data_IF_452471571892
#
_entry.id   IF_452471571892
#
_cell.length_a   1.000
_cell.length_b   1.000
_cell.length_c   1.000
_cell.angle_alpha   90.00
_cell.angle_beta   90.00
_cell.angle_gamma   90.00
#
_symmetry.space_group_name_H-M   'P 1'
#
loop_
_entity.id
_entity.type
_entity.pdbx_description
1 polymer ?
#
# COMPACT_ATOMS: atom_id res chain seq x y z
N UNK A 1 -27.95 56.78 12.50
CA UNK A 1 -26.92 55.44 13.24
C UNK A 1 -27.02 54.52 11.97
N UNK A 2 -25.45 54.40 11.75
CA UNK A 2 -25.31 53.05 11.17
C UNK A 2 -25.09 52.00 11.95
N UNK A 3 -25.38 51.44 11.92
CA UNK A 3 -25.51 49.86 12.32
C UNK A 3 -26.81 48.78 12.76
N UNK A 4 -27.89 49.29 12.16
CA UNK A 4 -28.75 48.38 12.45
C UNK A 4 -29.40 47.57 10.95
N UNK A 5 -28.83 47.19 9.92
CA UNK A 5 -28.50 46.40 9.29
C UNK A 5 -27.83 45.05 9.11
N UNK A 6 -27.16 45.20 10.50
CA UNK A 6 -27.19 43.90 10.63
C UNK A 6 -27.50 43.09 11.63
N UNK A 7 -28.34 43.78 12.54
CA UNK A 7 -29.20 43.64 13.57
C UNK A 7 -30.59 42.97 13.03
N UNK A 8 -30.89 43.37 11.95
CA UNK A 8 -31.92 42.85 11.51
C UNK A 8 -31.98 41.72 10.20
N UNK A 9 -30.43 42.04 9.78
CA UNK A 9 -30.26 40.27 8.71
C UNK A 9 -30.24 39.31 10.37
N UNK A 10 -29.50 39.46 10.94
CA UNK A 10 -29.85 38.34 12.09
C UNK A 10 -31.41 38.03 12.51
N UNK A 11 -32.25 38.79 12.39
CA UNK A 11 -33.70 38.64 12.91
C UNK A 11 -34.76 38.21 11.86
N UNK A 12 -33.90 38.30 10.82
CA UNK A 12 -34.69 38.07 9.09
C UNK A 12 -34.16 36.54 8.64
N UNK A 13 -35.55 35.87 9.04
CA UNK A 13 -35.38 34.28 8.32
C UNK A 13 -35.89 33.79 7.47
N UNK A 14 -35.72 33.29 6.21
CA UNK A 14 -36.04 33.05 5.03
C UNK A 14 -36.87 30.93 5.31
N UNK A 15 -37.80 30.90 4.42
CA UNK A 15 -37.37 29.37 4.24
C UNK A 15 -36.21 28.75 3.85
N UNK A 16 -35.01 28.68 3.49
CA UNK A 16 -34.00 28.81 2.79
C UNK A 16 -33.01 28.51 3.86
N UNK A 17 -32.80 29.86 5.08
CA UNK A 17 -32.13 30.03 5.96
C UNK A 17 -32.61 29.27 7.24
N UNK A 18 -33.80 28.99 7.52
CA UNK A 18 -34.28 27.73 8.19
C UNK A 18 -33.54 26.44 7.94
N UNK A 19 -33.54 26.33 6.07
CA UNK A 19 -32.91 25.21 6.22
C UNK A 19 -31.26 24.79 6.54
N UNK A 20 -30.80 25.48 6.11
CA UNK A 20 -29.40 25.52 6.46
C UNK A 20 -28.42 26.05 8.04
N UNK A 21 -29.59 27.05 8.69
CA UNK A 21 -29.47 27.07 9.98
C UNK A 21 -29.98 25.77 10.66
N UNK A 22 -31.14 24.94 10.97
CA UNK A 22 -31.75 24.40 11.55
C UNK A 22 -31.16 23.16 12.17
N UNK A 23 -30.12 22.65 11.18
CA UNK A 23 -29.34 21.46 12.20
C UNK A 23 -27.81 21.63 11.32
N UNK A 24 -27.07 22.84 11.24
CA UNK A 24 -25.92 22.96 11.18
C UNK A 24 -25.00 21.82 11.15
N UNK A 25 -24.00 20.98 10.41
CA UNK A 25 -22.74 20.65 10.68
C UNK A 25 -22.00 21.41 10.88
N UNK A 26 -21.49 22.08 10.47
CA UNK A 26 -20.31 23.66 10.76
C UNK A 26 -20.96 24.59 10.63
N UNK A 27 -21.22 25.48 11.63
CA UNK A 27 -20.76 26.92 12.10
C UNK A 27 -19.57 27.85 12.01
N UNK A 28 -19.91 29.22 11.75
CA UNK A 28 -18.66 29.95 12.32
C UNK A 28 -17.67 30.07 13.07
N UNK A 29 -18.22 29.94 13.73
CA UNK A 29 -17.27 29.30 15.09
C UNK A 29 -17.15 28.37 16.03
N UNK A 30 -17.94 27.10 15.01
CA UNK A 30 -17.63 25.48 16.36
C UNK A 30 -17.99 24.72 14.68
N UNK A 31 -17.25 23.66 14.27
CA UNK A 31 -17.35 22.89 13.54
C UNK A 31 -18.09 21.92 14.07
N UNK A 32 -19.63 21.09 14.03
CA UNK A 32 -20.43 20.21 14.96
C UNK A 32 -20.15 19.33 13.87
N UNK A 33 -19.77 17.79 14.11
CA UNK A 33 -19.64 16.43 13.49
C UNK A 33 -20.60 15.86 13.49
N UNK A 34 -21.13 15.16 12.37
CA UNK A 34 -22.64 14.61 12.52
C UNK A 34 -22.57 13.57 12.05
N UNK A 35 -22.94 12.28 13.20
CA UNK A 35 -22.80 10.59 12.50
C UNK A 35 -24.17 10.59 12.30
N UNK A 36 -23.95 10.10 10.46
CA UNK A 36 -25.37 10.24 9.84
C UNK A 36 -25.91 8.33 9.89
N UNK A 37 -24.57 7.24 10.21
CA UNK A 37 -24.78 6.45 10.10
C UNK A 37 -23.71 5.40 11.23
N UNK A 38 -24.64 4.34 11.84
CA UNK A 38 -23.47 3.48 12.56
C UNK A 38 -23.06 2.57 11.89
N UNK A 39 -21.53 2.65 12.53
CA UNK A 39 -20.61 1.92 11.60
C UNK A 39 -18.99 0.85 12.78
N UNK A 40 -18.80 0.39 12.43
CA UNK A 40 -17.70 -0.11 13.46
C UNK A 40 -16.74 -0.50 12.37
N UNK A 41 -15.31 -0.52 12.85
CA UNK A 41 -14.08 -1.22 11.83
C UNK A 41 -13.48 -1.75 12.28
N UNK A 42 -12.93 -2.83 11.96
CA UNK A 42 -11.86 -3.96 12.68
C UNK A 42 -11.36 -4.47 12.09
N UNK A 43 -9.87 -4.65 13.08
CA UNK A 43 -9.03 -5.24 11.80
C UNK A 43 -8.53 -6.61 12.13
N UNK A 44 -8.78 -7.59 11.06
CA UNK A 44 -9.10 -9.11 10.96
C UNK A 44 -7.53 -9.52 10.06
N UNK A 45 -7.27 -11.07 10.70
CA UNK A 45 -5.88 -11.67 10.06
C UNK A 45 -6.68 -12.45 8.43
N UNK A 46 -6.25 -12.01 7.49
CA UNK A 46 -6.23 -12.76 6.09
C UNK A 46 -4.95 -13.62 5.98
N UNK A 47 -5.09 -15.20 5.81
CA UNK A 47 -4.10 -15.88 5.61
C UNK A 47 -4.03 -16.75 4.07
N UNK A 48 -2.43 -16.54 3.22
CA UNK A 48 -1.92 -17.17 2.36
C UNK A 48 -2.26 -18.47 2.17
N UNK A 49 -2.85 -19.04 1.19
CA UNK A 49 -2.69 -20.21 0.45
C UNK A 49 -1.01 -20.70 0.28
N UNK A 50 -0.89 -21.81 0.96
CA UNK A 50 0.17 -22.39 0.86
C UNK A 50 1.09 -22.03 1.73
N UNK A 51 2.02 -22.47 2.17
CA UNK A 51 3.74 -22.35 2.60
C UNK A 51 4.60 -20.86 2.23
N UNK A 52 4.25 -20.03 2.55
CA UNK A 52 5.22 -18.83 2.32
C UNK A 52 7.19 -18.93 2.36
N UNK A 53 7.22 -18.44 1.46
CA UNK A 53 8.80 -18.73 1.37
C UNK A 53 9.80 -17.30 0.40
N UNK A 54 10.74 -17.37 0.39
CA UNK A 54 11.39 -16.73 -0.75
C UNK A 54 10.80 -17.24 -1.98
N UNK A 55 11.02 -16.25 -3.24
CA UNK A 55 10.81 -16.44 -4.25
C UNK A 55 9.82 -17.09 -4.67
N UNK A 56 8.66 -17.28 -3.70
CA UNK A 56 7.25 -18.63 -4.05
C UNK A 56 6.15 -17.04 -4.40
N UNK A 57 5.50 -17.78 -5.22
CA UNK A 57 4.14 -16.97 -5.78
C UNK A 57 2.86 -17.87 -4.36
N UNK A 58 2.12 -16.72 -4.16
CA UNK A 58 0.97 -17.29 -2.89
C UNK A 58 0.03 -16.74 -2.55
N UNK A 59 -0.93 -16.61 -2.69
CA UNK A 59 -2.57 -16.59 -3.02
C UNK A 59 -3.30 -16.52 -1.43
N UNK A 60 -3.86 -15.14 -1.48
CA UNK A 60 -4.83 -14.95 -0.44
C UNK A 60 -6.29 -14.64 -0.99
N UNK A 61 -7.26 -15.64 -0.57
CA UNK A 61 -8.70 -15.59 -0.94
C UNK A 61 -8.78 -14.31 0.55
N UNK A 62 -9.44 -13.14 -0.04
CA UNK A 62 -10.23 -12.43 0.48
C UNK A 62 -11.22 -12.66 1.52
N UNK A 63 -11.41 -13.57 2.70
CA UNK A 63 -12.49 -13.77 3.59
C UNK A 63 -13.56 -12.46 3.72
N UNK A 64 -15.51 -12.66 3.43
CA UNK A 64 -16.21 -11.84 3.63
C UNK A 64 -16.44 -12.24 5.20
N UNK A 65 -15.68 -11.21 5.88
CA UNK A 65 -16.09 -11.21 7.29
C UNK A 65 -16.54 -9.99 7.85
N UNK A 66 -16.70 -8.84 6.93
CA UNK A 66 -16.93 -7.42 6.99
C UNK A 66 -18.00 -7.20 5.62
N UNK A 67 -18.68 -5.84 5.93
CA UNK A 67 -19.69 -5.41 4.65
C UNK A 67 -18.26 -4.58 3.45
N UNK A 68 -17.24 -3.88 4.01
CA UNK A 68 -16.22 -2.94 3.45
C UNK A 68 -15.09 -3.28 3.81
N UNK A 69 -14.15 -3.45 3.06
CA UNK A 69 -12.35 -3.63 3.33
C UNK A 69 -11.41 -2.19 2.26
N UNK A 70 -11.17 -1.46 3.76
CA UNK A 70 -10.74 -0.55 3.12
C UNK A 70 -9.15 -0.21 3.45
N UNK A 71 -8.41 -0.93 4.30
CA UNK A 71 -6.99 -0.99 4.42
C UNK A 71 -6.77 -2.49 4.39
N UNK A 72 -5.05 -2.44 3.86
CA UNK A 72 -4.71 -3.99 3.52
C UNK A 72 -3.19 -3.96 4.04
N UNK A 73 -2.72 -4.51 5.13
CA UNK A 73 -1.31 -4.40 5.35
C UNK A 73 -0.84 -5.62 5.51
N UNK A 74 0.72 -5.75 5.11
CA UNK A 74 1.03 -7.47 4.94
C UNK A 74 1.91 -7.28 5.77
N UNK A 75 2.09 -8.11 6.72
CA UNK A 75 2.69 -8.81 8.19
C UNK A 75 3.64 -9.11 7.92
N UNK A 76 5.19 -9.29 8.10
CA UNK A 76 6.15 -10.31 7.82
C UNK A 76 7.20 -10.57 9.03
N UNK A 77 7.28 -11.59 9.45
CA UNK A 77 8.33 -11.75 10.04
C UNK A 77 9.51 -12.64 9.50
N UNK A 78 10.70 -11.93 9.33
CA UNK A 78 12.04 -12.36 9.06
C UNK A 78 12.99 -13.10 9.43
N UNK A 79 13.36 -14.18 9.31
CA UNK A 79 14.26 -14.68 9.87
C UNK A 79 15.84 -14.04 10.32
N UNK A 80 16.37 -14.08 11.08
CA UNK A 80 18.35 -13.51 10.58
C UNK A 80 19.08 -14.33 9.64
N UNK A 81 19.54 -13.61 9.35
CA UNK A 81 20.51 -13.95 8.39
C UNK A 81 22.07 -14.69 8.92
N UNK A 82 22.92 -15.44 7.98
CA UNK A 82 23.93 -16.07 8.24
C UNK A 82 24.60 -16.06 6.95
N UNK A 83 25.57 -15.79 6.81
CA UNK A 83 26.72 -16.49 5.74
C UNK A 83 27.50 -17.44 6.27
N UNK A 84 27.33 -18.91 5.38
CA UNK A 84 27.70 -19.81 5.57
C UNK A 84 29.61 -19.61 6.37
N UNK A 85 30.30 -18.10 5.71
CA UNK A 85 31.10 -18.31 6.08
C UNK A 85 31.49 -17.40 7.47
N UNK A 86 30.54 -17.01 8.27
CA UNK A 86 30.19 -16.18 9.45
C UNK A 86 30.61 -14.82 9.19
N UNK A 87 30.77 -14.29 8.05
CA UNK A 87 30.66 -12.72 7.47
C UNK A 87 29.27 -12.44 7.78
N UNK A 88 29.68 -10.39 8.60
CA UNK A 88 28.14 -9.74 8.87
C UNK A 88 27.35 -10.10 7.44
N UNK A 89 26.24 -10.11 7.38
CA UNK A 89 25.43 -9.90 6.67
C UNK A 89 24.23 -9.35 6.81
N UNK A 90 23.84 -8.23 5.87
CA UNK A 90 22.38 -7.65 6.14
C UNK A 90 21.32 -7.76 5.29
N UNK A 91 19.97 -7.60 5.48
CA UNK A 91 19.18 -7.48 4.53
C UNK A 91 19.13 -5.78 3.56
N UNK A 92 18.71 -6.07 2.73
CA UNK A 92 19.04 -4.61 1.66
C UNK A 92 17.44 -3.39 2.15
N UNK A 93 18.39 -2.39 2.51
CA UNK A 93 17.47 -0.88 2.74
C UNK A 93 15.99 -0.83 1.68
N UNK A 94 14.76 -0.76 3.08
CA UNK A 94 13.74 -0.79 2.59
C UNK A 94 12.89 -2.03 2.16
N UNK A 95 13.70 -3.44 3.24
CA UNK A 95 13.46 -4.36 2.77
C UNK A 95 12.17 -5.30 2.43
N UNK A 96 10.52 -4.30 3.20
CA UNK A 96 9.83 -4.75 3.13
C UNK A 96 8.92 -4.44 1.88
N UNK A 97 9.72 -3.18 0.91
CA UNK A 97 9.07 -3.14 -0.26
C UNK A 97 10.07 -3.75 -1.43
N UNK A 98 11.10 -3.77 -1.07
CA UNK A 98 12.29 -4.95 -1.71
C UNK A 98 11.87 -6.56 -1.89
N UNK A 99 11.09 -6.61 -0.54
CA UNK A 99 10.55 -8.48 -1.06
C UNK A 99 9.30 -8.46 -1.66
N UNK A 100 8.37 -7.89 -1.64
CA UNK A 100 7.89 -7.65 -2.79
C UNK A 100 7.99 -7.62 -4.36
N UNK A 101 7.97 -8.60 -5.10
CA UNK A 101 8.69 -8.57 -6.36
C UNK A 101 7.07 -8.13 -7.14
N UNK A 102 6.13 -8.98 -7.02
CA UNK A 102 4.95 -8.53 -7.33
C UNK A 102 3.85 -8.72 -6.81
N UNK A 103 2.92 -7.70 -6.51
CA UNK A 103 1.33 -7.67 -5.83
C UNK A 103 0.24 -7.72 -6.69
N UNK A 104 -0.78 -8.47 -6.86
CA UNK A 104 -2.14 -8.21 -8.02
C UNK A 104 -2.83 -8.44 -7.02
N UNK A 105 -4.09 -7.99 -7.78
CA UNK A 105 -5.65 -8.03 -7.09
C UNK A 105 -6.76 -7.98 -8.37
N UNK A 106 -7.23 -9.80 -7.73
CA UNK A 106 -8.10 -10.12 -8.94
C UNK A 106 -9.52 -10.09 -8.05
N UNK A 107 -10.38 -9.79 -8.90
CA UNK A 107 -11.85 -9.43 -8.55
C UNK A 107 -12.73 -10.32 -9.32
N UNK A 108 -13.14 -11.74 -9.19
CA UNK A 108 -13.67 -12.38 -10.53
C UNK A 108 -12.90 -13.01 -11.31
N UNK A 109 -11.78 -13.37 -10.88
CA UNK A 109 -10.54 -14.03 -11.81
C UNK A 109 -10.13 -12.92 -13.19
N UNK A 110 -10.54 -11.89 -12.73
CA UNK A 110 -10.02 -10.38 -13.76
C UNK A 110 -9.19 -9.89 -12.67
N UNK A 111 -7.94 -9.83 -13.04
CA UNK A 111 -6.66 -8.85 -12.63
C UNK A 111 -7.22 -7.60 -12.59
N UNK A 112 -7.35 -6.60 -11.57
CA UNK A 112 -7.61 -5.03 -11.90
C UNK A 112 -6.70 -4.39 -11.00
N UNK A 113 -5.83 -4.58 -10.81
CA UNK A 113 -4.54 -3.93 -10.40
C UNK A 113 -3.30 -4.74 -9.98
N UNK A 114 -2.05 -4.08 -10.73
CA UNK A 114 -1.25 -5.36 -10.03
C UNK A 114 0.33 -3.98 -10.19
N UNK A 115 0.97 -4.03 -9.10
CA UNK A 115 2.12 -3.18 -8.32
C UNK A 115 3.11 -4.37 -8.01
N UNK A 116 4.38 -3.67 -7.99
CA UNK A 116 6.10 -3.99 -7.56
C UNK A 116 6.13 -3.04 -6.66
N UNK A 117 7.62 -3.42 -6.16
CA UNK A 117 7.99 -3.00 -4.86
C UNK A 117 8.57 -1.66 -5.21
N UNK A 118 9.14 -1.86 -6.16
CA UNK A 118 9.58 -0.24 -7.09
C UNK A 118 8.47 0.57 -6.60
N UNK A 119 7.58 0.86 -7.67
CA UNK A 119 6.21 1.51 -7.43
C UNK A 119 6.28 1.59 -5.87
N UNK A 120 5.80 1.00 -4.84
CA UNK A 120 5.67 0.84 -3.05
C UNK A 120 6.67 2.05 -2.95
N UNK A 121 7.67 1.53 -3.57
CA UNK A 121 9.21 2.69 -2.84
C UNK A 121 8.71 3.83 -3.17
N UNK A 122 8.73 4.24 -4.44
CA UNK A 122 8.58 5.64 -5.41
C UNK A 122 7.12 6.57 -4.63
N UNK A 123 5.55 5.86 -4.62
CA UNK A 123 4.81 6.29 -4.16
C UNK A 123 4.86 6.77 -2.33
N UNK A 124 5.82 5.94 -1.63
CA UNK A 124 5.43 6.21 -0.12
C UNK A 124 6.71 6.92 0.27
N UNK A 125 7.43 7.15 -0.94
CA UNK A 125 8.28 8.50 -0.58
C UNK A 125 8.04 10.07 -1.35
N UNK A 126 7.24 9.83 -2.37
CA UNK A 126 6.39 10.74 -2.72
C UNK A 126 5.22 11.38 -1.70
N UNK A 127 4.22 10.45 -0.73
CA UNK A 127 3.15 11.02 -0.53
C UNK A 127 3.02 10.26 0.68
N UNK A 128 4.02 10.28 1.54
CA UNK A 128 4.16 10.50 3.15
C UNK A 128 4.83 11.53 3.58
N UNK A 129 3.78 12.21 4.60
CA UNK A 129 4.53 13.28 5.26
C UNK A 129 5.59 13.43 5.71
N UNK A 130 6.19 14.26 6.25
CA UNK A 130 7.56 14.04 6.59
C UNK A 130 7.13 13.76 8.20
N UNK A 131 6.61 14.49 9.52
CA UNK A 131 6.22 13.89 10.43
C UNK A 131 6.12 12.69 10.81
N UNK A 132 5.79 11.62 9.60
CA UNK A 132 5.23 9.94 9.66
C UNK A 132 6.23 9.41 9.01
N UNK A 133 7.22 9.88 8.58
CA UNK A 133 8.45 8.93 7.81
C UNK A 133 8.98 8.41 8.59
N UNK A 134 9.51 8.66 9.75
CA UNK A 134 10.35 7.49 10.55
C UNK A 134 9.15 6.63 10.87
N UNK A 135 8.18 6.49 11.66
CA UNK A 135 7.18 5.80 12.08
C UNK A 135 7.10 4.62 10.48
N UNK A 136 6.86 5.39 9.38
CA UNK A 136 6.59 4.50 8.28
C UNK A 136 7.85 3.65 8.00
N UNK A 137 9.37 4.25 7.67
CA UNK A 137 10.31 3.61 7.68
C UNK A 137 10.74 2.65 8.70
N UNK A 138 10.44 2.89 9.97
CA UNK A 138 10.67 1.29 10.82
C UNK A 138 9.81 0.28 10.24
N UNK A 139 8.01 0.75 9.78
CA UNK A 139 7.31 -0.46 9.61
C UNK A 139 8.15 -1.14 8.18
N UNK A 140 8.53 -0.34 7.46
CA UNK A 140 9.02 -1.42 6.11
C UNK A 140 10.29 -1.67 5.95
N UNK A 141 11.13 -1.58 7.58
CA UNK A 141 12.70 -2.00 7.37
C UNK A 141 13.37 -0.83 6.48
N UNK A 142 13.19 1.00 6.54
CA UNK A 142 14.00 1.41 5.80
C UNK A 142 14.77 2.33 6.61
N UNK A 143 16.06 2.10 6.81
CA UNK A 143 17.07 3.64 7.37
C UNK A 143 17.19 4.58 6.11
N UNK A 144 17.31 5.52 6.91
CA UNK A 144 17.56 7.21 6.26
C UNK A 144 19.27 7.15 6.04
N UNK A 145 19.59 7.47 5.38
CA UNK A 145 20.55 8.13 4.64
C UNK A 145 21.61 6.66 3.66
N UNK A 146 23.13 7.07 3.73
CA UNK A 146 23.27 6.18 2.34
C UNK A 146 24.44 4.88 3.48
N UNK A 147 24.07 4.62 4.62
CA UNK A 147 24.65 3.94 5.53
C UNK A 147 23.49 2.49 5.23
N UNK A 148 24.47 1.58 4.62
CA UNK A 148 23.70 0.21 4.79
C UNK A 148 23.15 -0.20 6.15
N UNK A 149 21.79 -0.92 6.12
CA UNK A 149 21.29 -0.78 7.48
C UNK A 149 22.14 -2.32 7.86
N UNK A 150 22.39 -1.97 9.71
CA UNK A 150 22.76 -3.62 9.86
C UNK A 150 21.63 -4.34 10.57
N UNK A 151 21.07 -4.67 9.46
CA UNK A 151 19.86 -5.55 10.17
C UNK A 151 20.33 -7.10 10.18
N UNK A 152 20.70 -7.54 11.33
CA UNK A 152 20.96 -8.52 11.36
C UNK A 152 20.37 -9.74 11.96
N UNK A 153 18.89 -9.26 12.42
CA UNK A 153 18.16 -9.84 13.79
C UNK A 153 16.97 -10.47 12.95
N UNK A 154 16.02 -10.95 13.78
CA UNK A 154 14.55 -11.11 12.56
C UNK A 154 13.72 -9.92 13.26
N UNK A 155 13.69 -9.35 12.41
CA UNK A 155 12.72 -8.71 12.53
C UNK A 155 11.37 -8.64 11.93
N UNK A 156 10.13 -8.11 12.64
CA UNK A 156 8.73 -7.93 12.12
C UNK A 156 8.52 -6.53 11.34
N UNK A 157 8.05 -7.11 10.13
CA UNK A 157 7.20 -5.76 9.49
C UNK A 157 6.35 -5.67 9.22
N UNK A 158 5.73 -4.65 8.99
CA UNK A 158 3.92 -3.98 8.24
C UNK A 158 4.23 -3.19 7.12
N UNK A 159 4.01 -3.72 5.74
CA UNK A 159 3.79 -2.90 4.51
C UNK A 159 2.48 -3.02 4.13
N UNK A 160 2.03 -1.72 4.63
CA UNK A 160 0.70 -1.04 4.08
C UNK A 160 0.42 -1.28 2.47
N UNK A 161 -0.04 -1.97 2.13
CA UNK A 161 -0.11 -1.76 0.45
C UNK A 161 -0.99 -0.61 -0.19
N UNK A 162 -0.51 -0.08 -1.44
CA UNK A 162 -1.10 1.01 -2.16
C UNK A 162 -2.31 1.18 -3.04
N UNK A 163 -2.92 0.10 -3.07
CA UNK A 163 -4.55 -0.50 -3.83
C UNK A 163 -4.97 0.91 -3.72
N UNK A 164 -6.02 1.41 -4.85
CA UNK A 164 -7.36 2.43 -4.60
C UNK A 164 -7.66 2.46 -3.96
N UNK A 165 -8.24 0.88 -3.45
CA UNK A 165 -9.67 1.50 -1.54
C UNK A 165 -8.89 1.44 -0.50
N UNK A 166 -6.99 1.29 -0.48
CA UNK A 166 -6.37 1.39 0.40
C UNK A 166 -6.00 3.03 0.85
N UNK A 167 -6.38 3.83 0.05
CA UNK A 167 -6.00 5.17 0.05
C UNK A 167 -7.18 6.06 0.14
N UNK A 168 -8.20 5.91 0.55
CA UNK A 168 -9.87 6.25 1.60
C UNK A 168 -10.60 5.55 1.85
N UNK A 169 -10.89 5.55 2.80
CA UNK A 169 -12.47 5.00 3.27
C UNK A 169 -13.67 5.00 2.45
N UNK A 170 -13.93 6.09 2.08
CA UNK A 170 -14.60 6.22 1.02
C UNK A 170 -14.33 5.89 -0.50
N UNK A 171 -13.34 4.82 -0.90
CA UNK A 171 -13.17 4.14 -1.91
C UNK A 171 -13.03 2.66 -0.94
N UNK A 172 -13.52 2.17 -0.30
CA UNK A 172 -13.70 0.87 0.21
C UNK A 172 -14.08 0.09 -0.10
N UNK A 173 -13.54 -1.39 -0.85
CA UNK A 173 -14.06 -2.64 -1.26
C UNK A 173 -15.23 -2.75 -0.83
N UNK A 174 -16.73 -2.80 -1.39
CA UNK A 174 -17.59 -3.56 -1.27
C UNK A 174 -17.80 -5.03 -1.11
N UNK A 175 -17.47 -5.88 -0.72
CA UNK A 175 -17.54 -7.32 -0.21
C UNK A 175 -19.42 -7.30 -0.49
N UNK A 176 -19.98 -6.46 0.30
CA UNK A 176 -21.52 -6.81 0.37
C UNK A 176 -21.63 -6.86 -1.30
N UNK A 177 -21.78 -5.93 -2.05
CA UNK A 177 -21.54 -6.28 -3.63
C UNK A 177 -21.09 -6.73 -4.14
N UNK A 178 -20.20 -7.44 -4.05
CA UNK A 178 -19.45 -8.23 -4.79
C UNK A 178 -19.54 -10.06 -4.18
N UNK A 179 -20.58 -10.26 -3.65
CA UNK A 179 -20.78 -11.59 -3.46
C UNK A 179 -20.52 -13.06 -4.46
N UNK A 180 -20.64 -12.73 -5.55
CA UNK A 180 -20.67 -13.75 -6.54
C UNK A 180 -19.16 -13.36 -7.04
N UNK A 181 -18.50 -12.60 -6.54
CA UNK A 181 -17.07 -12.70 -6.91
C UNK A 181 -16.00 -12.84 -6.45
N UNK A 182 -15.27 -13.44 -7.24
CA UNK A 182 -14.37 -13.51 -5.25
C UNK A 182 -12.96 -12.84 -5.38
N UNK A 183 -12.44 -12.29 -4.33
CA UNK A 183 -11.39 -11.39 -4.67
C UNK A 183 -9.95 -12.47 -3.83
N UNK A 184 -9.01 -12.27 -4.61
CA UNK A 184 -7.47 -12.68 -4.68
C UNK A 184 -6.84 -11.66 -4.63
N UNK A 185 -5.77 -11.41 -3.59
CA UNK A 185 -4.67 -11.01 -3.46
C UNK A 185 -2.94 -12.09 -3.96
N UNK A 186 -2.66 -11.46 -5.07
CA UNK A 186 -1.55 -12.86 -5.21
C UNK A 186 -0.18 -12.00 -5.45
N UNK A 187 0.28 -12.57 -4.37
CA UNK A 187 1.40 -12.10 -3.82
C UNK A 187 2.86 -12.66 -4.68
N UNK A 188 4.10 -12.49 -5.49
CA UNK A 188 5.19 -13.03 -5.44
C UNK A 188 6.63 -12.23 -5.08
N UNK A 189 6.72 -13.17 -3.97
CA UNK A 189 8.26 -12.59 -3.07
C UNK A 189 9.34 -13.08 -4.14
N UNK A 190 10.25 -11.98 -3.85
CA UNK A 190 11.59 -12.07 -4.22
C UNK A 190 12.59 -13.00 -3.68
N UNK A 191 13.38 -13.81 -4.76
CA UNK A 191 14.14 -14.66 -3.93
C UNK A 191 15.34 -14.26 -3.69
N UNK A 192 15.58 -15.30 -2.11
CA UNK A 192 16.47 -14.43 -1.08
C UNK A 192 17.85 -14.27 -1.67
N UNK A 193 18.40 -14.40 -2.60
CA UNK A 193 19.66 -13.94 -3.36
C UNK A 193 19.64 -12.15 -3.45
N UNK A 194 17.96 -12.01 -3.64
CA UNK A 194 18.24 -10.39 -4.10
C UNK A 194 18.15 -9.33 -2.82
N UNK A 195 17.80 -10.28 -2.10
CA UNK A 195 17.07 -9.29 -0.94
C UNK A 195 18.75 -9.38 0.56
N UNK A 196 19.95 -9.30 0.05
CA UNK A 196 20.98 -9.36 1.39
C UNK A 196 22.37 -8.72 0.52
N UNK A 197 23.22 -8.08 1.01
CA UNK A 197 24.24 -7.69 1.34
C UNK A 197 25.20 -8.05 2.49
N UNK A 198 26.78 -7.86 2.10
CA UNK A 198 27.46 -8.11 3.22
C UNK A 198 28.58 -6.69 2.90
N UNK A 199 28.69 -5.58 3.89
CA UNK A 199 29.19 -4.97 3.82
C UNK A 199 30.63 -5.17 3.77
N UNK A 200 31.29 -5.88 4.05
CA UNK A 200 32.70 -6.54 3.84
C UNK A 200 33.22 -7.05 2.25
N UNK A 201 32.26 -7.64 1.60
CA UNK A 201 32.14 -8.26 0.65
C UNK A 201 32.34 -6.91 -0.75
N UNK A 202 33.41 -6.85 -1.46
CA UNK A 202 33.22 -6.02 -2.61
C UNK A 202 33.13 -7.34 -3.77
N UNK A 203 31.92 -6.84 -4.94
CA UNK A 203 32.28 -7.38 -5.75
C UNK A 203 33.69 -7.60 -6.36
N UNK A 204 34.02 -9.19 -7.14
CA UNK A 204 33.46 -10.12 -7.54
C UNK A 204 32.98 -11.41 -6.56
N UNK A 205 33.39 -11.11 -5.43
CA UNK A 205 33.66 -12.04 -4.13
C UNK A 205 32.16 -12.35 -3.78
N UNK A 206 31.41 -11.64 -3.64
CA UNK A 206 30.01 -12.21 -3.30
C UNK A 206 29.15 -12.99 -4.09
N UNK A 207 29.47 -13.31 -5.21
CA UNK A 207 28.78 -14.70 -6.22
C UNK A 207 29.02 -15.26 -6.13
N UNK A 208 29.69 -15.90 -5.14
CA UNK A 208 30.34 -17.18 -4.28
C UNK A 208 29.75 -17.61 -3.19
N UNK A 209 29.33 -16.78 -2.55
CA UNK A 209 29.33 -16.77 -1.01
C UNK A 209 27.57 -17.12 -0.64
N UNK A 210 27.22 -18.38 -0.24
CA UNK A 210 25.58 -18.63 0.43
C UNK A 210 25.43 -18.33 1.42
N UNK A 211 23.99 -17.93 1.79
CA UNK A 211 23.40 -17.83 3.06
C UNK A 211 23.26 -19.15 3.37
N UNK A 212 23.44 -19.14 4.25
CA UNK A 212 22.16 -20.05 5.23
C UNK A 212 21.20 -20.35 5.02
N UNK A 213 20.28 -21.47 4.46
CA UNK A 213 19.00 -21.35 3.94
C UNK A 213 17.67 -21.29 4.89
N UNK A 214 17.49 -20.18 4.94
CA UNK A 214 16.15 -19.34 5.89
C UNK A 214 14.89 -19.40 4.88
N UNK A 215 13.86 -19.63 6.19
CA UNK A 215 12.60 -19.64 5.36
C UNK A 215 11.88 -18.05 6.02
N UNK A 216 10.45 -18.01 6.29
CA UNK A 216 10.09 -16.83 6.35
C UNK A 216 9.39 -17.51 7.44
N UNK A 217 9.12 -17.09 8.80
CA UNK A 217 8.44 -17.38 9.95
C UNK A 217 7.14 -17.12 9.63
N UNK A 218 6.63 -15.92 9.81
CA UNK A 218 4.98 -16.10 9.60
C UNK A 218 5.09 -14.85 8.45
N UNK A 219 4.12 -15.09 7.60
CA UNK A 219 3.37 -14.25 6.27
C UNK A 219 1.62 -14.23 6.30
N UNK A 220 1.27 -12.76 6.75
CA UNK A 220 -0.08 -12.84 6.55
C UNK A 220 -0.63 -11.52 6.00
N UNK A 221 -2.00 -11.07 5.68
CA UNK A 221 -2.39 -10.07 5.81
C UNK A 221 -3.73 -9.41 6.95
N UNK A 222 -3.26 -8.16 6.94
CA UNK A 222 -4.60 -7.33 7.72
C UNK A 222 -5.43 -6.72 6.98
N UNK A 223 -6.55 -7.04 7.10
CA UNK A 223 -7.67 -6.12 6.44
C UNK A 223 -8.89 -5.70 7.68
N UNK A 224 -8.48 -4.31 7.20
CA UNK A 224 -9.47 -3.12 8.01
C UNK A 224 -10.87 -3.31 7.25
N UNK A 225 -11.98 -4.25 8.51
CA UNK A 225 -13.03 -4.28 7.96
C UNK A 225 -14.28 -3.33 8.26
N UNK A 226 -15.02 -2.84 7.35
CA UNK A 226 -15.99 -2.00 7.96
C UNK A 226 -17.32 -2.67 7.97
N UNK A 227 -18.02 -2.22 8.99
CA UNK A 227 -19.47 -3.33 9.51
C UNK A 227 -20.31 -1.91 9.18
N UNK A 228 -21.56 -2.08 8.33
CA UNK A 228 -22.77 -1.26 8.47
C UNK A 228 -23.87 -1.77 9.22
N UNK A 229 -24.68 -0.65 9.19
CA UNK A 229 -25.70 -0.27 9.31
C UNK A 229 -26.86 -1.01 8.59
N UNK A 230 -28.00 -1.69 9.26
CA UNK A 230 -28.85 -2.70 8.28
C UNK A 230 -29.49 -1.49 6.80
N UNK A 231 -29.48 0.22 7.48
CA UNK A 231 -30.14 0.79 6.49
C UNK A 231 -29.16 0.94 4.87
N UNK A 232 -27.54 1.41 5.14
CA UNK A 232 -26.61 0.93 4.43
C UNK A 232 -26.30 -0.31 3.87
N UNK A 233 -26.22 -1.06 4.46
CA UNK A 233 -26.10 -2.44 3.60
C UNK A 233 -27.18 -2.82 2.54
N UNK A 234 -28.32 -2.30 2.60
CA UNK A 234 -29.34 -2.73 2.55
C UNK A 234 -29.40 -1.88 1.02
N UNK A 235 -28.84 0.16 1.03
CA UNK A 235 -28.55 0.46 0.08
C UNK A 235 -27.09 0.07 -0.81
N UNK A 236 -26.44 -0.28 -0.03
CA UNK A 236 -25.27 -1.04 -0.79
C UNK A 236 -26.00 -2.26 -1.73
N UNK A 237 -26.70 -2.87 -1.36
CA UNK A 237 -26.95 -4.44 -2.37
C UNK A 237 -27.97 -3.69 -3.34
N UNK A 238 -29.04 -2.23 -3.06
CA UNK A 238 -30.01 -2.29 -3.88
C UNK A 238 -29.80 -1.04 -5.20
N UNK A 239 -28.64 -1.07 -4.71
CA UNK A 239 -27.81 0.06 -5.96
C UNK A 239 -26.95 0.03 -6.45
N UNK A 240 -26.83 0.33 -7.56
CA UNK A 240 -25.45 0.30 -8.55
C UNK A 240 -24.26 1.16 -8.15
N UNK A 241 -23.10 0.60 -7.92
CA UNK A 241 -22.23 1.46 -7.54
C UNK A 241 -21.00 1.87 -8.86
N UNK A 242 -20.60 2.78 -8.84
CA UNK A 242 -19.35 3.13 -9.75
C UNK A 242 -18.12 3.66 -8.78
N UNK A 243 -17.25 3.38 -9.47
CA UNK A 243 -16.03 3.36 -8.40
C UNK A 243 -15.07 3.85 -9.49
N UNK A 244 -14.12 4.85 -8.90
CA UNK A 244 -13.10 5.43 -9.94
C UNK A 244 -12.37 4.37 -9.88
N UNK A 245 -11.45 4.20 -10.13
CA UNK A 245 -10.22 3.03 -10.08
C UNK A 245 -8.87 3.79 -10.82
N UNK A 246 -7.80 4.05 -9.81
CA UNK A 246 -6.87 4.05 -9.97
C UNK A 246 -5.74 3.11 -10.25
N UNK A 247 -5.18 2.38 -11.22
CA UNK A 247 -4.52 1.38 -11.61
C UNK A 247 -3.05 1.82 -11.55
N UNK A 248 -2.36 0.95 -11.54
CA UNK A 248 -0.73 1.21 -11.85
C UNK A 248 -0.50 0.29 -13.36
N UNK A 249 0.42 1.16 -14.48
CA UNK A 249 1.02 0.37 -14.72
C UNK A 249 2.31 0.34 -15.38
N UNK A 250 2.78 -0.55 -15.59
CA UNK A 250 4.64 -0.29 -15.68
C UNK A 250 5.28 -0.91 -16.82
N UNK A 251 5.87 -0.27 -17.68
CA UNK A 251 6.95 -1.01 -18.63
C UNK A 251 8.05 -1.65 -17.71
N UNK A 252 8.69 -2.83 -18.65
CA UNK A 252 10.05 -3.60 -18.16
C UNK A 252 10.82 -2.81 -18.06
N UNK A 253 12.12 -3.15 -17.24
CA UNK A 253 13.36 -2.41 -17.22
C UNK A 253 14.05 -2.32 -18.72
N UNK A 254 14.63 -1.04 -19.26
CA UNK A 254 15.13 -1.12 -21.01
C UNK A 254 16.47 -0.68 -20.79
N UNK A 255 17.53 -1.63 -20.82
CA UNK A 255 18.74 -1.19 -20.52
C UNK A 255 19.64 -0.14 -21.59
N UNK A 256 19.91 1.45 -20.95
CA UNK A 256 20.52 1.87 -21.60
C UNK A 256 22.38 1.58 -21.88
N UNK A 257 22.47 1.63 -23.17
CA UNK A 257 23.97 1.59 -23.43
C UNK A 257 24.48 2.52 -22.84
N UNK A 258 26.04 2.28 -22.35
CA UNK A 258 26.91 2.65 -21.75
C UNK A 258 28.19 3.87 -22.87
N UNK A 259 27.80 5.16 -22.20
CA UNK A 259 27.92 6.51 -22.69
C UNK A 259 27.02 7.13 -23.65
N UNK A 260 25.80 6.35 -23.76
CA UNK A 260 24.36 6.97 -24.42
C UNK A 260 23.84 8.22 -23.89
N UNK A 261 23.77 9.06 -24.69
CA UNK A 261 23.30 10.66 -24.13
C UNK A 261 21.90 11.06 -24.68
N UNK A 262 21.74 9.97 -24.85
CA UNK A 262 20.07 10.05 -25.28
C UNK A 262 19.12 8.56 -25.27
N UNK A 263 17.99 7.90 -24.60
CA UNK A 263 17.46 6.39 -24.89
C UNK A 263 16.00 7.33 -25.60
N UNK A 264 15.54 6.56 -26.27
CA UNK A 264 13.82 6.67 -27.00
C UNK A 264 13.20 5.10 -26.14
N UNK A 265 12.41 5.65 -25.18
CA UNK A 265 11.08 4.66 -24.68
C UNK A 265 9.91 4.75 -25.66
N UNK A 266 9.27 3.90 -26.07
CA UNK A 266 8.00 3.78 -26.48
C UNK A 266 7.09 3.01 -25.20
N UNK A 267 6.08 3.90 -24.57
CA UNK A 267 5.16 3.19 -23.42
C UNK A 267 3.64 3.27 -23.80
N UNK A 268 3.31 2.35 -23.64
CA UNK A 268 1.91 1.58 -24.68
C UNK A 268 1.36 1.56 -23.00
N UNK A 269 0.48 2.49 -22.74
CA UNK A 269 -0.50 2.69 -21.51
C UNK A 269 -1.33 2.49 -21.91
N UNK A 270 -2.71 1.94 -21.23
CA UNK A 270 -3.95 2.11 -21.69
C UNK A 270 -4.61 2.84 -20.50
N UNK A 271 -6.14 3.72 -20.75
CA UNK A 271 -7.04 4.61 -20.12
C UNK A 271 -5.97 6.02 -19.79
N UNK A 272 -6.70 7.27 -19.24
CA UNK A 272 -6.34 8.51 -19.37
C UNK A 272 -5.18 8.28 -18.56
N UNK A 273 -3.66 8.85 -18.54
CA UNK A 273 -2.70 9.04 -17.37
C UNK A 273 -3.12 10.11 -16.61
N UNK A 274 -2.70 9.72 -15.20
CA UNK A 274 -2.63 10.66 -14.52
C UNK A 274 -1.58 11.58 -14.10
N UNK A 275 -0.93 10.37 -13.45
CA UNK A 275 0.82 11.29 -13.51
C UNK A 275 1.73 9.83 -14.37
N UNK A 276 2.97 10.02 -14.21
CA UNK A 276 3.88 9.78 -14.76
C UNK A 276 5.40 9.56 -13.93
N UNK A 277 5.57 8.66 -13.70
CA UNK A 277 7.02 8.11 -12.82
C UNK A 277 8.17 7.43 -13.36
N UNK A 278 9.40 8.17 -13.49
CA UNK A 278 10.19 7.11 -13.69
C UNK A 278 11.38 7.24 -13.14
N UNK A 279 12.36 6.56 -13.52
CA UNK A 279 13.58 6.36 -12.46
C UNK A 279 14.71 5.80 -13.61
N UNK A 280 15.92 5.90 -12.93
CA UNK A 280 17.06 5.67 -13.70
C UNK A 280 17.62 4.85 -12.69
N UNK A 281 18.39 3.69 -12.64
CA UNK A 281 18.79 2.91 -11.89
C UNK A 281 20.29 2.60 -12.57
N UNK A 282 21.52 2.66 -11.93
CA UNK A 282 22.92 2.32 -12.18
C UNK A 282 22.80 0.40 -12.20
N UNK A 283 23.88 -0.02 -12.90
CA UNK A 283 23.87 -1.61 -12.71
C UNK A 283 24.75 -2.18 -11.97
N UNK A 284 25.61 -1.29 -11.49
CA UNK A 284 26.39 -1.49 -10.07
C UNK A 284 25.47 -1.44 -9.05
N UNK A 285 24.64 -0.87 -8.50
CA UNK A 285 23.58 -0.93 -7.86
C UNK A 285 22.52 -1.60 -7.63
N UNK A 286 22.65 -3.18 -8.59
CA UNK A 286 22.09 -3.93 -9.03
C UNK A 286 22.71 -5.21 -8.56
N UNK A 287 23.83 -5.32 -8.46
CA UNK A 287 25.10 -6.40 -7.95
C UNK A 287 25.40 -6.10 -6.93
N UNK A 288 24.83 -6.96 -5.73
CA UNK A 288 24.48 -7.19 -4.51
C UNK A 288 26.07 -8.64 -4.45
#
# INVERSE_FOLDING_TARGET
MPGQGGLLQLVARGKQDVFLTGNPQMTWFKMVYRRYTNFAIESQPMYFDGTPDFGKRITCLVPRRGDLLSQVILEVSLPALKLTTGDPVSYVNSIGHNLIQEISLEIGEQEVDRQNGEWMEIWSSYTTPGDKLSGFYNMIGKVDGFTPPNFFGPQKLYIPLRFWFCKNPGLALPLIALQYHPIRINLTLRPLSQLWYSPQLTSPECTTLEVAPVSITELMLWGDYIYLDLEERRRFVSNAHEYLIEQVQYTAQIPVAPGATSASIRLEFNHPVRELFWYIQRDDMTRY
#
